data_IF_033587527211
#
_entry.id   IF_033587527211
#
_cell.length_a   1.000
_cell.length_b   1.000
_cell.length_c   1.000
_cell.angle_alpha   90.00
_cell.angle_beta   90.00
_cell.angle_gamma   90.00
#
_symmetry.space_group_name_H-M   'P 1'
#
loop_
_entity.id
_entity.type
_entity.pdbx_description
1 polymer ?
#
# COMPACT_ATOMS: atom_id res chain seq x y z
N UNK A 1 -16.53 38.05 -53.21
CA UNK A 1 -17.37 36.95 -52.68
C UNK A 1 -15.68 36.10 -52.27
N UNK A 2 -15.31 36.00 -50.81
CA UNK A 2 -13.78 36.60 -50.50
C UNK A 2 -13.19 34.88 -50.14
N UNK A 3 -12.74 33.99 -51.07
CA UNK A 3 -11.90 32.52 -50.63
C UNK A 3 -11.03 32.66 -49.50
N UNK A 4 -10.91 33.18 -48.27
CA UNK A 4 -10.10 32.40 -47.22
C UNK A 4 -9.47 31.08 -47.81
N UNK A 5 -8.02 30.99 -48.22
CA UNK A 5 -7.81 30.08 -48.42
C UNK A 5 -6.98 30.03 -47.19
N UNK A 6 -7.02 28.70 -46.52
CA UNK A 6 -6.01 28.77 -45.22
C UNK A 6 -4.76 28.01 -46.41
N UNK A 7 -3.71 28.78 -45.85
CA UNK A 7 -2.72 28.82 -46.37
C UNK A 7 -1.89 27.62 -44.79
N UNK A 8 -2.13 26.95 -44.96
CA UNK A 8 -1.38 25.71 -43.88
C UNK A 8 -0.06 26.01 -44.06
N UNK A 9 0.56 26.84 -42.97
CA UNK A 9 2.16 27.31 -42.42
C UNK A 9 2.85 26.19 -42.75
N UNK A 10 3.42 25.58 -43.96
CA UNK A 10 4.20 24.66 -44.32
C UNK A 10 5.64 24.61 -43.14
N UNK A 11 5.49 23.72 -42.45
CA UNK A 11 6.43 23.66 -41.18
C UNK A 11 5.52 23.40 -39.81
N UNK A 12 4.62 23.77 -39.54
CA UNK A 12 3.73 23.77 -38.27
C UNK A 12 3.22 21.93 -37.99
N UNK A 13 2.78 21.17 -39.56
CA UNK A 13 2.75 20.06 -39.22
C UNK A 13 4.12 18.75 -39.29
N UNK A 14 5.30 19.03 -38.68
CA UNK A 14 5.74 18.71 -39.03
C UNK A 14 6.95 18.90 -37.31
N UNK A 15 6.63 19.81 -36.79
CA UNK A 15 6.91 20.59 -35.49
C UNK A 15 5.97 20.43 -34.46
N UNK A 16 5.00 20.32 -35.01
CA UNK A 16 3.42 18.92 -33.86
C UNK A 16 3.84 17.78 -33.95
N UNK A 17 3.65 17.53 -34.98
CA UNK A 17 4.23 15.81 -34.78
C UNK A 17 5.20 15.48 -33.98
N UNK A 18 6.35 15.72 -34.30
CA UNK A 18 7.66 16.32 -33.22
C UNK A 18 7.37 16.07 -31.69
N UNK A 19 6.34 17.44 -31.83
CA UNK A 19 6.38 17.29 -30.25
C UNK A 19 5.69 16.30 -29.81
N UNK A 20 4.33 16.24 -30.54
CA UNK A 20 3.70 14.72 -30.31
C UNK A 20 4.51 13.41 -30.18
N UNK A 21 5.29 13.24 -30.56
CA UNK A 21 5.86 11.94 -31.07
C UNK A 21 6.94 12.01 -29.42
N UNK A 22 7.70 13.06 -29.23
CA UNK A 22 8.33 13.15 -28.08
C UNK A 22 7.05 13.21 -26.67
N UNK A 23 6.09 13.54 -26.43
CA UNK A 23 5.00 13.85 -25.42
C UNK A 23 5.01 12.29 -25.33
N UNK A 24 4.87 11.36 -26.49
CA UNK A 24 4.14 10.01 -26.18
C UNK A 24 5.29 8.81 -26.21
N UNK A 25 6.57 9.25 -26.71
CA UNK A 25 7.75 8.17 -26.56
C UNK A 25 8.53 8.45 -25.23
N UNK A 26 8.49 9.64 -25.15
CA UNK A 26 9.23 10.23 -23.55
C UNK A 26 8.81 10.76 -22.55
N UNK A 27 7.66 11.47 -22.49
CA UNK A 27 6.94 12.21 -21.32
C UNK A 27 5.64 11.15 -20.70
N UNK A 28 5.30 10.41 -21.46
CA UNK A 28 4.10 9.54 -20.87
C UNK A 28 4.57 8.63 -19.98
N UNK A 29 5.62 7.83 -20.63
CA UNK A 29 6.35 6.97 -20.04
C UNK A 29 7.13 7.74 -18.55
N UNK A 30 7.46 8.76 -18.61
CA UNK A 30 8.48 9.44 -17.69
C UNK A 30 7.38 9.85 -16.78
N UNK A 31 6.40 10.32 -16.92
CA UNK A 31 4.48 10.73 -15.85
C UNK A 31 4.40 9.23 -15.23
N UNK A 32 4.79 7.99 -16.23
CA UNK A 32 4.09 6.89 -15.24
C UNK A 32 5.06 6.19 -14.69
N UNK A 33 6.43 6.25 -14.52
CA UNK A 33 7.47 5.56 -13.67
C UNK A 33 7.09 7.04 -12.59
N UNK A 34 7.24 8.32 -12.72
CA UNK A 34 7.11 9.01 -11.65
C UNK A 34 5.55 8.59 -10.56
N UNK A 35 4.51 8.78 -11.14
CA UNK A 35 3.16 8.35 -10.54
C UNK A 35 4.21 6.77 -9.96
N UNK A 36 4.30 5.67 -10.48
CA UNK A 36 4.62 4.64 -9.52
C UNK A 36 6.14 4.79 -8.09
N UNK A 37 6.69 5.67 -8.24
CA UNK A 37 7.76 5.94 -7.52
C UNK A 37 6.89 6.76 -6.56
N UNK A 38 6.31 8.07 -6.54
CA UNK A 38 5.07 8.72 -5.75
C UNK A 38 4.60 8.06 -4.78
N UNK A 39 3.82 6.65 -5.35
CA UNK A 39 2.81 5.68 -4.77
C UNK A 39 3.32 5.03 -4.42
N UNK A 40 4.58 4.40 -4.54
CA UNK A 40 5.44 3.46 -3.62
C UNK A 40 6.28 4.18 -2.22
N UNK A 41 5.90 5.44 -2.17
CA UNK A 41 6.51 6.31 -1.48
C UNK A 41 5.62 6.60 -0.19
N UNK A 42 4.30 6.35 -0.56
CA UNK A 42 2.83 6.58 0.44
C UNK A 42 2.58 5.11 0.52
N UNK A 43 2.48 4.97 1.57
CA UNK A 43 1.81 3.29 2.07
C UNK A 43 0.47 4.11 1.93
N UNK A 44 -0.02 2.61 2.09
CA UNK A 44 -1.70 2.58 1.26
C UNK A 44 -2.50 3.11 2.53
N UNK A 45 -3.76 2.97 3.11
CA UNK A 45 -4.36 2.93 3.82
C UNK A 45 -5.74 2.34 2.79
N UNK A 46 -5.99 0.81 3.73
CA UNK A 46 -6.91 0.12 3.30
C UNK A 46 -7.76 -0.30 4.22
N UNK A 47 -9.48 -0.68 4.27
CA UNK A 47 -10.44 -1.07 5.06
C UNK A 47 -10.73 -2.51 4.50
N UNK A 48 -10.78 -3.47 5.25
CA UNK A 48 -11.14 -4.55 4.94
C UNK A 48 -11.99 -5.14 6.07
N UNK A 49 -13.14 -6.22 5.11
CA UNK A 49 -14.47 -6.67 6.46
C UNK A 49 -14.21 -7.94 6.30
N UNK A 50 -13.07 -8.88 5.86
CA UNK A 50 -13.07 -10.36 6.46
C UNK A 50 -11.20 -10.06 6.43
N UNK A 51 -10.82 -11.37 6.63
CA UNK A 51 -9.57 -11.84 6.71
C UNK A 51 -8.41 -11.31 5.64
N UNK A 52 -7.47 -10.75 6.15
CA UNK A 52 -6.25 -10.32 5.19
C UNK A 52 -5.10 -10.44 5.42
N UNK A 53 -4.48 -10.60 4.26
CA UNK A 53 -2.71 -10.75 4.18
C UNK A 53 -2.04 -9.45 3.71
N UNK A 54 -1.65 -8.38 4.66
CA UNK A 54 -0.74 -7.20 4.76
C UNK A 54 0.43 -7.60 3.31
N UNK A 55 0.32 -6.85 2.53
CA UNK A 55 1.05 -6.44 1.54
C UNK A 55 2.52 -4.95 1.54
N UNK A 56 2.86 -5.47 0.55
CA UNK A 56 4.61 -4.27 0.68
C UNK A 56 4.10 -2.87 0.16
N UNK A 57 2.52 -2.74 0.06
CA UNK A 57 2.28 -1.48 -0.26
C UNK A 57 1.03 -0.87 0.70
N UNK A 58 0.65 -1.94 1.55
CA UNK A 58 -0.24 -1.43 3.14
C UNK A 58 0.79 -0.58 3.91
N UNK A 59 0.61 0.48 4.62
CA UNK A 59 0.94 1.27 5.73
C UNK A 59 0.23 1.06 6.96
N UNK A 60 -1.42 1.58 6.79
CA UNK A 60 -2.53 1.19 7.77
C UNK A 60 -3.77 0.56 6.94
N UNK A 61 -3.70 -0.80 8.05
CA UNK A 61 -5.03 -1.53 7.89
C UNK A 61 -6.05 -1.35 8.69
N UNK A 62 -7.11 -0.76 8.22
CA UNK A 62 -8.78 -0.79 9.12
C UNK A 62 -9.71 -1.68 8.98
N UNK A 63 -9.35 -2.42 10.18
CA UNK A 63 -10.24 -3.42 10.48
C UNK A 63 -11.62 -3.70 10.70
N UNK A 64 -12.90 -3.33 9.76
CA UNK A 64 -13.97 -3.32 10.27
C UNK A 64 -14.87 -4.65 10.39
N UNK A 65 -14.78 -5.16 11.96
CA UNK A 65 -15.11 -6.06 12.09
C UNK A 65 -16.53 -6.58 12.87
N UNK A 66 -16.95 -5.14 12.64
CA UNK A 66 -18.85 -5.14 12.90
C UNK A 66 -19.73 -6.36 12.08
N UNK A 67 -19.17 -7.36 11.31
CA UNK A 67 -19.22 -8.41 10.75
C UNK A 67 -18.86 -9.51 11.26
N UNK A 68 -17.99 -9.52 12.07
CA UNK A 68 -17.35 -10.79 12.73
C UNK A 68 -15.98 -10.51 12.95
N UNK A 69 -15.39 -11.48 14.02
CA UNK A 69 -13.41 -11.26 14.03
C UNK A 69 -13.08 -11.53 13.15
N UNK A 70 -11.90 -10.94 12.90
CA UNK A 70 -11.19 -10.75 11.69
C UNK A 70 -9.80 -11.36 12.02
N UNK A 71 -8.81 -11.97 10.91
CA UNK A 71 -7.80 -12.39 11.20
C UNK A 71 -6.90 -11.29 10.00
N UNK A 72 -5.98 -10.76 10.66
CA UNK A 72 -4.81 -10.31 9.48
C UNK A 72 -3.46 -10.78 9.95
N UNK A 73 -3.14 -11.12 8.85
CA UNK A 73 -1.26 -11.95 8.58
C UNK A 73 -0.70 -10.87 8.43
N UNK A 74 0.13 -10.78 9.29
CA UNK A 74 1.68 -10.31 8.59
C UNK A 74 2.38 -10.88 7.57
N UNK A 75 2.81 -9.78 6.81
CA UNK A 75 4.03 -10.80 5.77
C UNK A 75 5.43 -11.02 6.17
N UNK A 76 5.70 -12.26 5.21
CA UNK A 76 7.08 -12.44 6.27
C UNK A 76 8.23 -11.38 6.60
N UNK A 77 8.86 -11.78 7.78
CA UNK A 77 9.42 -10.71 8.23
C UNK A 77 10.99 -10.30 7.30
N UNK A 78 11.25 -11.61 6.80
CA UNK A 78 12.72 -11.59 5.78
C UNK A 78 12.70 -10.24 4.97
N UNK A 79 12.86 -9.24 4.65
CA UNK A 79 12.70 -8.04 3.73
C UNK A 79 11.63 -6.96 4.22
N UNK A 80 11.20 -7.09 5.10
CA UNK A 80 10.60 -6.45 5.56
C UNK A 80 11.41 -4.99 6.29
N UNK A 81 10.70 -3.91 5.97
CA UNK A 81 11.94 -2.83 6.74
C UNK A 81 11.20 -1.69 6.93
N UNK A 82 9.56 -1.87 6.80
CA UNK A 82 8.65 -0.50 7.46
C UNK A 82 7.61 -1.09 8.60
N UNK A 83 7.05 -0.13 8.92
CA UNK A 83 5.87 -0.55 10.27
C UNK A 83 4.90 -0.81 9.43
N UNK A 84 3.72 -1.16 10.21
CA UNK A 84 2.04 -1.68 9.88
C UNK A 84 1.50 -0.99 10.69
N UNK A 85 0.38 0.04 10.82
CA UNK A 85 -0.50 -0.26 11.41
C UNK A 85 -1.24 -0.79 11.34
N UNK A 86 -2.68 -1.21 12.41
CA UNK A 86 -3.36 -2.27 12.21
C UNK A 86 -4.70 -1.53 13.27
N UNK A 87 -6.09 -1.18 12.94
CA UNK A 87 -6.61 -0.45 13.40
C UNK A 87 -8.11 -1.33 13.54
N UNK A 88 -8.39 -1.42 14.64
CA UNK A 88 -9.77 -2.15 14.57
C UNK A 88 -10.62 -1.63 14.74
N UNK A 89 -12.30 -1.40 14.29
CA UNK A 89 -13.23 -0.63 14.20
C UNK A 89 -14.69 -1.60 14.27
N UNK A 90 -15.27 -1.48 14.66
CA UNK A 90 -16.79 -2.28 14.66
C UNK A 90 -17.15 -3.75 15.79
N UNK A 91 -15.96 -3.54 16.91
CA UNK A 91 -16.50 -3.67 17.89
C UNK A 91 -15.81 -5.75 18.03
N UNK A 92 -15.78 -6.65 17.00
CA UNK A 92 -15.27 -8.06 16.98
C UNK A 92 -14.04 -7.84 17.14
N UNK A 93 -13.56 -9.11 17.76
CA UNK A 93 -12.10 -9.41 17.67
C UNK A 93 -11.40 -9.25 16.35
N UNK A 94 -10.17 -8.62 16.37
CA UNK A 94 -9.17 -8.11 15.07
C UNK A 94 -7.94 -9.29 15.96
N UNK A 95 -7.12 -10.57 15.10
CA UNK A 95 -6.02 -11.11 15.24
C UNK A 95 -5.38 -10.68 14.70
N UNK A 96 -4.35 -10.73 14.73
CA UNK A 96 -3.03 -10.29 13.95
C UNK A 96 -1.77 -11.44 14.45
N UNK A 97 -1.65 -12.38 13.59
CA UNK A 97 -0.39 -12.92 13.50
C UNK A 97 0.55 -12.99 12.46
N UNK A 98 2.35 -13.30 12.72
CA UNK A 98 3.19 -13.72 11.33
C UNK A 98 2.31 -14.48 10.44
N UNK A 99 2.99 -14.49 9.46
CA UNK A 99 2.77 -15.47 8.07
C UNK A 99 2.95 -16.52 8.78
N UNK A 100 2.46 -17.82 8.48
CA UNK A 100 2.87 -19.29 8.72
C UNK A 100 4.11 -20.03 8.53
N UNK A 101 5.01 -18.74 7.35
CA UNK A 101 6.86 -19.22 7.40
C UNK A 101 7.46 -18.98 8.36
N UNK A 102 7.15 -17.88 9.23
CA UNK A 102 7.37 -17.29 10.24
C UNK A 102 7.36 -17.60 11.19
N UNK A 103 6.15 -18.24 11.82
CA UNK A 103 5.75 -19.21 12.54
C UNK A 103 6.34 -21.03 12.95
N UNK A 104 6.38 -21.07 11.84
CA UNK A 104 6.90 -22.66 11.16
C UNK A 104 8.51 -22.39 11.66
N UNK A 105 9.25 -21.10 11.55
CA UNK A 105 10.59 -20.61 12.08
C UNK A 105 10.76 -20.21 13.21
N UNK A 106 9.39 -20.07 13.80
CA UNK A 106 9.76 -19.78 15.62
C UNK A 106 9.94 -17.99 15.68
N UNK A 107 9.23 -17.37 14.40
CA UNK A 107 9.86 -16.34 14.69
C UNK A 107 7.90 -15.56 14.92
N UNK A 108 8.11 -14.51 16.46
CA UNK A 108 6.80 -14.25 16.64
C UNK A 108 6.68 -12.95 17.04
N UNK A 109 5.48 -11.91 17.52
CA UNK A 109 5.28 -10.73 18.32
C UNK A 109 5.38 -10.81 19.13
N UNK A 110 6.71 -10.05 19.97
CA UNK A 110 6.86 -10.05 21.13
C UNK A 110 6.87 -11.90 21.86
N UNK A 111 7.41 -12.31 21.39
CA UNK A 111 7.01 -14.10 22.15
C UNK A 111 5.54 -14.65 21.96
N UNK A 112 4.40 -14.07 21.59
CA UNK A 112 3.30 -14.32 20.73
C UNK A 112 3.20 -15.09 19.79
N UNK A 113 2.55 -15.58 19.04
CA UNK A 113 2.28 -16.42 18.00
C UNK A 113 1.21 -15.76 17.33
N UNK A 114 0.37 -14.67 17.77
CA UNK A 114 -0.71 -13.83 17.90
C UNK A 114 -1.10 -12.84 18.80
N UNK A 115 -1.47 -11.53 18.64
CA UNK A 115 -2.08 -10.50 19.20
C UNK A 115 -3.45 -9.97 18.71
N UNK A 116 -4.51 -9.87 20.08
CA UNK A 116 -6.05 -10.15 19.42
C UNK A 116 -5.65 -8.03 20.12
N UNK A 117 -6.44 -7.59 19.07
CA UNK A 117 -6.70 -5.97 19.56
C UNK A 117 -8.43 -6.25 19.65
N UNK A 118 -8.90 -5.59 21.01
CA UNK A 118 -9.94 -6.24 21.30
C UNK A 118 -10.82 -5.24 21.83
N UNK A 119 -10.06 -3.75 21.33
CA UNK A 119 -11.03 -2.25 21.27
C UNK A 119 -10.67 -1.59 20.49
N UNK A 120 -11.42 -0.68 19.93
CA UNK A 120 -12.11 0.12 18.85
C UNK A 120 -11.09 1.68 19.31
N UNK A 121 -10.46 2.09 20.50
CA UNK A 121 -9.77 2.94 21.04
C UNK A 121 -8.87 3.39 20.64
N UNK A 122 -7.97 1.92 20.41
CA UNK A 122 -6.38 2.17 19.84
C UNK A 122 -5.70 1.87 18.49
N UNK A 123 -5.25 1.98 17.71
CA UNK A 123 -4.27 1.32 16.74
C UNK A 123 -2.73 0.76 17.46
N UNK A 124 -2.55 -0.17 17.07
CA UNK A 124 -1.57 -1.33 17.22
C UNK A 124 -0.40 -1.17 15.98
N UNK A 125 1.02 -0.66 16.41
CA UNK A 125 1.85 -0.42 15.02
C UNK A 125 2.75 -2.08 15.58
N UNK A 126 3.16 -2.22 14.38
CA UNK A 126 3.97 -3.64 13.81
C UNK A 126 5.27 -3.31 13.10
N UNK A 127 6.42 -3.27 14.22
CA UNK A 127 7.61 -3.12 13.07
C UNK A 127 8.33 -4.51 12.98
N UNK A 128 9.49 -4.60 12.28
CA UNK A 128 10.03 -5.30 11.86
C UNK A 128 11.40 -5.13 12.15
N UNK A 129 12.55 -5.83 12.72
CA UNK A 129 13.80 -6.03 12.80
C UNK A 129 14.65 -6.47 11.75
N UNK A 130 13.52 -7.51 10.62
CA UNK A 130 14.55 -8.30 9.61
C UNK A 130 14.40 -9.90 10.21
N UNK A 131 14.31 -9.89 11.84
CA UNK A 131 14.34 -10.79 12.07
C UNK A 131 13.26 -11.51 12.99
N UNK A 132 12.54 -10.63 13.71
CA UNK A 132 11.06 -10.73 14.16
C UNK A 132 10.28 -9.61 14.21
N UNK A 133 8.83 -10.25 14.21
CA UNK A 133 7.56 -9.19 14.85
C UNK A 133 8.12 -8.46 16.38
N UNK A 134 7.95 -6.70 16.78
CA UNK A 134 7.33 -6.06 17.54
C UNK A 134 6.20 -5.56 17.61
N UNK A 135 5.56 -5.42 18.90
CA UNK A 135 4.06 -4.31 19.18
C UNK A 135 4.97 -3.14 19.65
N UNK A 136 5.20 -2.06 18.98
CA UNK A 136 5.50 -0.89 19.93
C UNK A 136 4.66 0.30 20.06
N UNK A 137 3.29 -0.23 20.29
CA UNK A 137 2.47 0.93 20.89
C UNK A 137 1.16 -0.04 20.76
N UNK A 138 0.69 0.28 22.65
CA UNK A 138 -0.49 0.17 23.51
C UNK A 138 -0.53 1.71 24.21
N UNK A 139 -1.36 2.47 24.18
CA UNK A 139 -1.76 3.37 24.32
C UNK A 139 -3.37 3.96 24.17
#
# INVERSE_FOLDING_TARGET
MDRIVKKGLPGFGIALEGAARFVVSTLVPLVREMRQVINARFGEVVNVTDDYTITNKDEVVIAESAGGAIAITLPPVIGWTKHIIVKRIGGSNVTVSPSAEDLANGILIDAAASVTIATDTYANTFISNGSNWYLVTQV
#
